data_IF_185759539302
#
_entry.id   IF_185759539302
#
_cell.length_a   1.000
_cell.length_b   1.000
_cell.length_c   1.000
_cell.angle_alpha   90.00
_cell.angle_beta   90.00
_cell.angle_gamma   90.00
#
_symmetry.space_group_name_H-M   'P 1'
#
loop_
_entity.id
_entity.type
_entity.pdbx_description
1 polymer ?
#
# COMPACT_ATOMS: atom_id res chain seq x y z
N UNK A 1 16.73 0.42 13.52
CA UNK A 1 16.08 1.78 13.90
C UNK A 1 15.19 2.73 12.44
N UNK A 2 14.05 2.08 13.04
CA UNK A 2 12.52 2.31 11.75
C UNK A 2 12.73 3.17 11.37
N UNK A 3 12.30 3.21 10.18
CA UNK A 3 11.82 4.20 8.85
C UNK A 3 10.97 4.98 9.05
N UNK A 4 10.50 6.31 8.88
CA UNK A 4 9.42 6.77 8.93
C UNK A 4 8.75 7.03 7.95
N UNK A 5 7.41 6.34 8.08
CA UNK A 5 6.83 6.12 6.72
C UNK A 5 6.61 7.36 5.16
N UNK A 6 6.34 8.92 6.35
CA UNK A 6 6.33 9.74 5.97
C UNK A 6 7.77 10.21 4.58
N UNK A 7 9.02 9.39 5.05
CA UNK A 7 10.46 9.48 4.15
C UNK A 7 10.22 8.66 3.06
N UNK A 8 9.47 7.70 3.27
CA UNK A 8 9.35 7.03 2.28
C UNK A 8 9.38 7.15 0.49
N UNK A 9 8.30 7.98 0.04
CA UNK A 9 8.48 8.62 -1.01
C UNK A 9 9.83 9.49 -1.89
N UNK A 10 10.16 10.34 -0.74
CA UNK A 10 11.30 10.89 -0.80
C UNK A 10 12.35 9.87 -1.44
N UNK A 11 12.60 8.91 -0.31
CA UNK A 11 13.81 7.97 -0.95
C UNK A 11 13.95 7.44 -1.90
N UNK A 12 12.40 6.60 -1.70
CA UNK A 12 11.87 5.63 -3.20
C UNK A 12 12.68 6.59 -4.55
N UNK A 13 12.18 7.62 -4.74
CA UNK A 13 12.80 9.19 -5.60
C UNK A 13 13.97 8.85 -5.86
N UNK A 14 14.73 9.61 -4.72
CA UNK A 14 16.05 9.76 -4.67
C UNK A 14 16.65 8.22 -5.41
N UNK A 15 16.55 7.09 -4.56
CA UNK A 15 17.04 6.21 -5.36
C UNK A 15 16.68 5.46 -6.63
N UNK A 16 15.93 6.22 -7.30
CA UNK A 16 15.73 6.07 -8.43
C UNK A 16 16.41 6.65 -9.53
N UNK A 17 16.42 7.93 -9.10
CA UNK A 17 17.34 8.93 -9.52
C UNK A 17 18.98 8.75 -9.75
N UNK A 18 19.53 8.34 -8.20
CA UNK A 18 20.71 7.87 -8.12
C UNK A 18 20.64 6.84 -9.34
N UNK A 19 20.15 5.56 -9.54
CA UNK A 19 20.23 4.39 -10.19
C UNK A 19 19.83 4.72 -11.74
N UNK A 20 19.46 5.94 -11.99
CA UNK A 20 19.49 6.32 -12.99
C UNK A 20 20.65 7.01 -14.03
N UNK A 21 21.18 7.68 -13.06
CA UNK A 21 22.34 8.23 -13.32
C UNK A 21 23.54 8.13 -13.21
N UNK A 22 23.52 6.53 -12.50
CA UNK A 22 24.99 5.45 -12.59
C UNK A 22 24.51 5.28 -14.16
N UNK A 23 23.48 4.55 -14.55
CA UNK A 23 23.04 4.27 -15.93
C UNK A 23 22.75 5.27 -17.06
N UNK A 24 23.25 6.13 -16.81
CA UNK A 24 22.91 7.15 -17.97
C UNK A 24 21.83 7.18 -18.74
N UNK A 25 20.60 6.93 -18.23
CA UNK A 25 19.62 6.72 -18.78
C UNK A 25 18.33 7.75 -17.81
N UNK A 26 16.77 8.16 -18.66
CA UNK A 26 16.30 8.87 -17.86
C UNK A 26 15.32 7.86 -16.33
N UNK A 27 15.24 8.49 -15.25
CA UNK A 27 14.59 8.02 -13.58
C UNK A 27 13.77 7.30 -14.12
N UNK A 28 13.31 6.04 -13.47
CA UNK A 28 12.06 5.44 -13.52
C UNK A 28 10.96 6.12 -12.34
N UNK A 29 10.00 6.09 -12.79
CA UNK A 29 9.02 6.58 -11.80
C UNK A 29 8.00 5.72 -11.40
N UNK A 30 7.33 5.69 -10.13
CA UNK A 30 6.93 4.71 -9.72
C UNK A 30 5.01 4.91 -9.86
N UNK A 31 4.33 4.04 -10.28
CA UNK A 31 3.03 3.85 -10.15
C UNK A 31 2.38 4.05 -8.89
N UNK A 32 0.89 4.97 -8.68
CA UNK A 32 0.21 5.03 -7.29
C UNK A 32 0.30 4.03 -6.57
N UNK A 33 0.11 2.51 -6.96
CA UNK A 33 0.22 1.11 -6.35
C UNK A 33 0.98 1.14 -5.71
N UNK A 34 2.44 0.82 -6.60
CA UNK A 34 3.45 0.73 -6.56
C UNK A 34 3.83 1.76 -5.06
N UNK A 35 3.43 2.61 -5.32
CA UNK A 35 4.16 3.62 -3.77
C UNK A 35 3.25 3.48 -2.95
N UNK A 36 2.52 3.31 -3.00
CA UNK A 36 1.27 3.06 -2.07
C UNK A 36 1.42 1.50 -1.16
N UNK A 37 2.10 0.46 -2.08
CA UNK A 37 2.68 -0.88 -1.45
C UNK A 37 4.04 -0.07 -0.74
N UNK A 38 4.87 0.38 -0.92
CA UNK A 38 6.22 0.89 -0.48
C UNK A 38 5.72 1.74 0.75
N UNK A 39 5.02 2.62 1.01
CA UNK A 39 4.75 3.97 1.85
C UNK A 39 4.06 2.78 3.05
N UNK A 40 3.22 1.81 2.94
CA UNK A 40 2.59 1.12 3.82
C UNK A 40 3.36 0.43 4.33
N UNK A 41 4.61 -0.32 3.94
CA UNK A 41 5.11 -1.15 4.78
C UNK A 41 6.14 -0.19 5.78
N UNK A 42 6.18 -1.28 7.03
CA UNK A 42 7.19 -0.83 8.13
C UNK A 42 8.53 -0.72 8.04
N UNK A 43 9.53 -1.46 7.04
CA UNK A 43 10.44 -1.25 6.66
C UNK A 43 11.28 -1.48 8.01
N UNK A 44 11.16 -3.17 8.26
CA UNK A 44 11.78 -3.69 9.66
C UNK A 44 13.48 -3.12 9.36
N UNK A 45 14.16 -3.54 8.05
CA UNK A 45 15.49 -3.57 7.87
C UNK A 45 15.93 -2.08 7.87
N UNK A 46 15.08 -1.12 8.08
CA UNK A 46 15.39 0.74 8.05
C UNK A 46 15.23 1.03 6.07
N UNK A 47 16.18 2.03 5.84
CA UNK A 47 16.16 2.60 5.29
C UNK A 47 16.98 1.67 3.70
N UNK A 48 17.99 0.63 4.39
CA UNK A 48 18.88 -0.28 3.75
C UNK A 48 17.72 -1.29 2.76
N UNK A 49 17.00 -1.69 3.35
CA UNK A 49 16.01 -3.01 3.10
C UNK A 49 15.13 -2.21 1.94
N UNK A 50 13.99 -0.39 1.97
CA UNK A 50 13.87 -0.15 1.11
C UNK A 50 14.87 0.20 -0.14
N UNK A 51 15.68 0.54 0.53
CA UNK A 51 16.66 0.89 -0.91
C UNK A 51 17.33 -0.47 -1.71
N UNK A 52 17.10 -1.33 -1.64
CA UNK A 52 17.83 -2.94 -2.37
C UNK A 52 16.16 -3.55 -2.93
N UNK A 53 15.14 -3.30 -1.63
CA UNK A 53 13.76 -3.27 -3.06
C UNK A 53 13.57 -2.53 -4.03
N UNK A 54 13.82 -0.84 -3.64
CA UNK A 54 13.49 -0.14 -4.94
C UNK A 54 14.64 -0.70 -5.83
N UNK A 55 15.95 -0.49 -5.82
CA UNK A 55 16.85 -1.23 -6.39
C UNK A 55 16.96 -2.05 -7.41
N UNK A 56 15.92 -3.64 -6.60
CA UNK A 56 15.46 -4.96 -7.51
C UNK A 56 14.49 -4.62 -8.32
N UNK A 57 13.33 -3.72 -7.86
CA UNK A 57 12.33 -3.08 -8.99
C UNK A 57 13.07 -2.41 -9.92
N UNK A 58 13.32 -1.82 -10.09
CA UNK A 58 14.74 -0.86 -10.84
C UNK A 58 15.28 -1.34 -12.28
N UNK A 59 15.53 -2.94 -11.81
CA UNK A 59 16.41 -3.67 -12.66
C UNK A 59 15.54 -4.42 -13.28
N UNK A 60 14.31 -4.32 -13.05
CA UNK A 60 13.39 -5.26 -13.82
C UNK A 60 12.67 -4.04 -14.56
N UNK A 61 12.88 -3.20 -14.56
CA UNK A 61 11.69 -2.03 -15.03
C UNK A 61 11.89 -1.70 -15.72
N UNK A 62 11.42 -2.41 -17.72
CA UNK A 62 11.51 -2.31 -18.81
C UNK A 62 10.65 -0.87 -19.44
N UNK A 63 9.75 -0.27 -18.72
CA UNK A 63 8.57 0.77 -19.57
C UNK A 63 9.00 2.04 -18.91
N UNK A 64 9.75 2.34 -17.49
CA UNK A 64 10.01 3.69 -17.05
C UNK A 64 8.92 3.89 -15.80
N UNK A 65 8.59 3.20 -15.77
CA UNK A 65 7.11 2.84 -14.42
C UNK A 65 7.72 1.66 -14.36
N UNK A 66 7.74 1.78 -12.41
CA UNK A 66 7.34 1.02 -11.26
C UNK A 66 6.27 0.14 -11.26
N UNK A 67 5.89 -0.65 -11.21
CA UNK A 67 4.78 -1.15 -10.79
C UNK A 67 4.61 -2.23 -9.71
N UNK A 68 3.54 -2.58 -9.03
CA UNK A 68 3.66 -3.69 -8.24
C UNK A 68 4.11 -5.07 -8.85
N UNK A 69 3.93 -5.60 -9.53
CA UNK A 69 4.37 -6.85 -10.45
C UNK A 69 5.88 -6.92 -10.12
N UNK A 70 6.68 -6.02 -10.18
CA UNK A 70 8.38 -5.31 -10.18
C UNK A 70 8.51 -5.45 -8.41
N UNK A 71 7.54 -5.33 -7.61
CA UNK A 71 7.90 -5.38 -6.27
C UNK A 71 7.61 -7.03 -5.62
N UNK A 72 8.11 -6.89 -4.21
CA UNK A 72 7.67 -7.72 -3.83
C UNK A 72 5.91 -8.06 -3.06
N UNK A 73 5.42 -9.09 -3.29
CA UNK A 73 4.12 -9.71 -2.94
C UNK A 73 3.84 -9.45 -1.03
N UNK A 74 4.96 -9.40 -0.73
CA UNK A 74 4.84 -9.02 0.84
C UNK A 74 4.17 -7.57 0.74
N UNK A 75 4.61 -6.86 -0.46
CA UNK A 75 4.23 -4.97 0.31
C UNK A 75 2.72 -4.62 -0.02
N UNK A 76 2.19 -5.75 -1.05
CA UNK A 76 0.49 -6.06 -1.68
C UNK A 76 0.13 -7.12 -0.57
N UNK A 77 -0.23 -7.85 0.58
CA UNK A 77 -0.71 -7.88 1.05
C UNK A 77 -2.24 -8.63 0.93
N UNK A 78 -2.44 -9.26 -0.19
CA UNK A 78 -4.05 -9.81 -0.61
C UNK A 78 -5.32 -9.72 0.56
N UNK A 79 -6.40 -8.88 0.47
CA UNK A 79 -7.57 -8.58 1.19
C UNK A 79 -7.33 -9.74 1.68
N UNK A 80 -6.88 -9.05 3.60
CA UNK A 80 -6.87 -10.07 4.52
C UNK A 80 -8.78 -11.02 4.26
N UNK A 81 -8.65 -12.29 3.82
CA UNK A 81 -10.13 -12.65 4.19
C UNK A 81 -10.29 -12.59 5.96
N UNK A 82 -11.21 -11.73 5.96
CA UNK A 82 -11.70 -11.36 6.98
C UNK A 82 -12.76 -12.91 7.33
N UNK A 83 -12.09 -13.99 8.03
CA UNK A 83 -12.34 -15.05 8.51
C UNK A 83 -14.07 -14.79 8.91
N UNK A 84 -15.30 -15.12 8.25
CA UNK A 84 -16.49 -14.89 8.44
C UNK A 84 -17.45 -15.45 10.12
N UNK A 85 -16.20 -16.40 10.50
CA UNK A 85 -16.31 -15.99 11.97
C UNK A 85 -16.19 -15.07 13.35
N UNK A 86 -14.78 -14.01 12.03
CA UNK A 86 -15.11 -13.10 13.36
C UNK A 86 -16.54 -11.42 12.97
N UNK A 87 -16.65 -11.72 12.04
CA UNK A 87 -18.21 -10.56 11.82
C UNK A 87 -19.10 -11.16 12.81
N UNK A 88 -19.32 -12.50 13.39
CA UNK A 88 -20.62 -13.40 13.53
C UNK A 88 -20.43 -12.50 15.43
N UNK A 89 -19.58 -12.07 16.03
CA UNK A 89 -19.75 -11.67 17.10
C UNK A 89 -20.06 -10.15 17.15
N UNK A 90 -20.24 -9.36 16.14
CA UNK A 90 -20.76 -8.08 15.74
C UNK A 90 -22.08 -7.97 15.53
N UNK A 91 -22.89 -8.92 15.99
CA UNK A 91 -24.37 -9.44 15.54
C UNK A 91 -25.02 -9.65 16.61
N UNK A 92 -24.97 -8.79 18.19
CA UNK A 92 -26.16 -8.69 18.73
C UNK A 92 -26.46 -7.34 19.77
N UNK A 93 -27.22 -6.66 18.74
CA UNK A 93 -28.23 -5.75 19.64
C UNK A 93 -28.79 -4.82 18.44
N UNK A 94 -29.49 -5.12 17.88
CA UNK A 94 -30.21 -4.22 17.12
C UNK A 94 -32.11 -4.46 17.43
N UNK A 95 -32.54 -3.92 18.74
CA UNK A 95 -33.57 -4.29 18.86
C UNK A 95 -34.78 -3.86 18.09
N UNK A 96 -35.49 -4.91 17.66
CA UNK A 96 -36.44 -4.71 16.50
C UNK A 96 -37.68 -3.35 16.68
N UNK A 97 -37.86 -2.77 15.80
CA UNK A 97 -39.45 -2.17 15.00
C UNK A 97 -40.72 -2.34 16.31
N UNK A 98 -40.51 -1.10 16.64
CA UNK A 98 -42.12 -0.66 17.02
C UNK A 98 -43.10 0.17 15.69
N UNK A 99 -44.09 -0.71 15.97
CA UNK A 99 -45.16 -0.27 15.06
C UNK A 99 -45.97 0.57 15.70
N UNK A 100 -45.59 2.41 14.40
CA UNK A 100 -47.14 2.87 14.78
C UNK A 100 -47.56 3.35 13.32
N UNK A 101 -48.51 3.64 12.88
CA UNK A 101 -49.13 3.84 12.17
C UNK A 101 -50.07 4.96 12.01
N UNK A 102 -50.03 5.88 11.28
CA UNK A 102 -50.91 6.85 10.88
C UNK A 102 -51.77 7.37 11.68
N UNK A 103 -51.79 8.72 12.17
CA UNK A 103 -53.01 9.82 12.30
C UNK A 103 -53.26 10.66 11.07
N UNK A 104 -54.12 10.51 10.32
CA UNK A 104 -54.78 11.20 9.37
C UNK A 104 -55.03 12.78 9.72
N UNK A 105 -55.05 13.68 8.77
CA UNK A 105 -55.55 15.11 8.63
C UNK A 105 -56.96 14.88 8.60
N UNK A 106 -57.27 15.38 9.21
CA UNK A 106 -58.62 16.19 9.56
C UNK A 106 -59.33 16.93 10.83
#
# INVERSE_FOLDING_TARGET
MRLRRADVPALARHFADRWARQRRVAAPTFSNAAMLGLWRHDWPGNVRELRDEVRAALERCEGGVVDPSQLPARLFPGPRRVDAKSMASVGARIPTRGRASALSFL
#
